data_IF_523400627317
#
_entry.id   IF_523400627317
#
_cell.length_a   1.000
_cell.length_b   1.000
_cell.length_c   1.000
_cell.angle_alpha   90.00
_cell.angle_beta   90.00
_cell.angle_gamma   90.00
#
_symmetry.space_group_name_H-M   'P 1'
#
loop_
_entity.id
_entity.type
_entity.pdbx_description
1 polymer ?
#
# COMPACT_ATOMS: atom_id res chain seq x y z
N UNK A 1 6.57 -24.62 -3.11
CA UNK A 1 7.65 -24.32 -3.51
C UNK A 1 7.99 -22.56 -3.68
N UNK A 2 7.62 -22.15 -4.05
CA UNK A 2 7.57 -20.63 -4.73
C UNK A 2 6.91 -19.75 -3.52
N UNK A 3 5.59 -20.48 -3.40
CA UNK A 3 4.87 -19.69 -1.82
C UNK A 3 5.87 -19.78 -0.91
N UNK A 4 7.08 -20.57 -0.68
CA UNK A 4 8.20 -20.66 0.67
C UNK A 4 9.27 -19.74 0.56
N UNK A 5 9.65 -19.53 -0.73
CA UNK A 5 10.70 -18.56 -1.06
C UNK A 5 10.16 -17.05 -0.80
N UNK A 6 9.32 -17.04 -1.19
CA UNK A 6 8.40 -15.17 -0.71
C UNK A 6 8.73 -15.13 -0.13
N UNK A 7 7.88 -16.03 1.05
CA UNK A 7 7.66 -15.88 2.63
C UNK A 7 8.55 -15.83 3.54
N UNK A 8 10.00 -16.81 2.56
CA UNK A 8 11.49 -16.35 3.46
C UNK A 8 11.57 -15.42 3.27
N UNK A 9 11.69 -14.49 2.18
CA UNK A 9 12.50 -13.51 1.52
C UNK A 9 12.12 -12.30 2.42
N UNK A 10 10.04 -12.57 2.51
CA UNK A 10 9.96 -11.14 3.06
C UNK A 10 9.89 -11.40 4.61
N UNK A 11 10.05 -12.35 5.27
CA UNK A 11 10.91 -12.88 6.63
C UNK A 11 12.68 -11.86 6.67
N UNK A 12 12.99 -12.01 5.32
CA UNK A 12 14.39 -11.83 5.43
C UNK A 12 14.49 -10.44 5.64
N UNK A 13 13.80 -9.78 4.19
CA UNK A 13 14.05 -8.54 4.63
C UNK A 13 13.09 -7.73 5.13
N UNK A 14 12.05 -7.81 6.44
CA UNK A 14 11.82 -7.68 7.74
C UNK A 14 12.99 -7.75 8.71
N UNK A 15 13.66 -8.45 8.86
CA UNK A 15 14.98 -8.29 9.68
C UNK A 15 15.44 -7.16 9.25
N UNK A 16 16.35 -6.83 7.76
CA UNK A 16 16.76 -6.02 7.26
C UNK A 16 16.58 -4.45 7.63
N UNK A 17 15.05 -4.39 7.93
CA UNK A 17 14.72 -2.90 8.30
C UNK A 17 14.99 -2.62 9.84
N UNK A 18 15.08 -4.31 10.29
CA UNK A 18 14.80 -3.65 12.21
C UNK A 18 16.59 -3.74 12.39
N UNK A 19 17.38 -4.15 11.05
CA UNK A 19 19.01 -3.63 11.10
C UNK A 19 19.26 -2.44 11.40
N UNK A 20 20.37 -2.46 12.25
CA UNK A 20 20.83 -1.04 12.49
C UNK A 20 22.28 -0.96 11.46
N UNK A 21 22.42 -2.21 10.66
CA UNK A 21 23.51 -2.26 10.23
C UNK A 21 23.62 -1.49 8.64
N UNK A 22 22.14 -1.32 8.37
CA UNK A 22 21.80 -0.85 7.05
C UNK A 22 21.32 0.86 6.85
N UNK A 23 21.17 1.84 6.17
CA UNK A 23 21.30 2.81 5.92
C UNK A 23 19.75 3.08 5.80
N UNK A 24 19.04 4.42 6.07
CA UNK A 24 17.63 4.87 6.49
C UNK A 24 17.11 4.75 4.41
N UNK A 25 17.85 4.98 3.81
CA UNK A 25 17.24 4.78 2.52
C UNK A 25 17.33 3.78 2.32
N UNK A 26 18.38 2.56 2.46
CA UNK A 26 18.28 1.12 2.52
C UNK A 26 16.89 0.83 2.34
N UNK A 27 16.20 1.22 3.84
CA UNK A 27 15.48 0.35 4.80
C UNK A 27 13.91 0.96 3.75
N UNK A 28 13.88 1.83 3.09
CA UNK A 28 12.79 2.47 2.45
C UNK A 28 12.94 1.66 0.92
N UNK A 29 14.50 1.53 0.31
CA UNK A 29 14.12 -0.39 -0.89
C UNK A 29 13.27 -1.05 -0.19
N UNK A 30 13.85 -1.75 0.58
CA UNK A 30 13.43 -2.85 1.44
C UNK A 30 11.57 -2.60 1.55
N UNK A 31 11.31 -1.31 1.91
CA UNK A 31 9.79 -1.64 2.39
C UNK A 31 9.25 -1.45 1.00
N UNK A 32 9.53 -1.10 -0.30
CA UNK A 32 9.32 -0.98 -1.73
C UNK A 32 9.00 -2.58 -2.25
N UNK A 33 10.26 -3.28 -1.61
CA UNK A 33 10.40 -4.84 -2.25
C UNK A 33 9.65 -5.64 -1.43
N UNK A 34 9.02 -5.47 0.05
CA UNK A 34 8.40 -5.91 0.68
C UNK A 34 6.55 -5.28 -0.10
N UNK A 35 6.41 -4.43 -0.32
CA UNK A 35 5.40 -4.04 -1.03
C UNK A 35 5.18 -4.80 -2.31
N UNK A 36 5.96 -4.70 -3.10
CA UNK A 36 6.08 -5.54 -4.30
C UNK A 36 5.82 -6.85 -4.53
N UNK A 37 6.18 -7.74 -3.37
CA UNK A 37 6.01 -8.83 -3.61
C UNK A 37 4.35 -8.88 -2.94
N UNK A 38 3.99 -8.39 -1.62
CA UNK A 38 2.75 -8.13 -1.28
C UNK A 38 1.58 -8.13 -2.24
N UNK A 39 2.10 -7.14 -3.02
CA UNK A 39 1.04 -6.51 -4.21
C UNK A 39 0.76 -7.57 -5.33
N UNK A 40 1.92 -8.24 -5.36
CA UNK A 40 2.01 -9.86 -6.88
C UNK A 40 1.01 -10.89 -5.71
N UNK A 41 1.05 -11.17 -4.47
CA UNK A 41 0.41 -12.12 -4.01
C UNK A 41 -1.32 -11.17 -3.81
N UNK A 42 -1.53 -10.39 -4.28
CA UNK A 42 -2.34 -10.01 -4.25
C UNK A 42 -3.21 -9.20 -2.82
N UNK A 43 -2.43 -8.96 -1.85
CA UNK A 43 -2.50 -8.50 -0.37
C UNK A 43 -2.62 -7.31 -0.35
N UNK A 44 -3.10 -6.43 -0.95
CA UNK A 44 -3.09 -4.96 -1.39
C UNK A 44 -3.26 -4.23 -0.23
N UNK A 45 -3.71 -4.75 0.82
CA UNK A 45 -3.91 -3.27 2.02
C UNK A 45 -2.16 -3.77 2.50
N UNK A 46 -1.68 -4.86 2.78
CA UNK A 46 -0.16 -4.75 3.31
C UNK A 46 0.80 -4.62 2.37
N UNK A 47 0.90 -4.32 0.52
CA UNK A 47 1.19 -3.61 0.04
C UNK A 47 1.15 -2.41 0.11
N UNK A 48 0.18 -1.73 0.40
CA UNK A 48 -0.03 -0.04 0.26
C UNK A 48 0.54 -0.02 2.02
N UNK A 49 0.74 -0.70 3.13
CA UNK A 49 1.17 0.24 4.08
C UNK A 49 2.54 -0.28 4.11
N UNK A 50 3.30 -0.94 3.45
CA UNK A 50 4.78 -1.16 3.16
C UNK A 50 5.18 -0.02 2.24
N UNK A 51 4.63 0.54 1.57
CA UNK A 51 4.74 1.26 0.15
C UNK A 51 4.76 2.78 0.99
N UNK A 52 3.93 2.93 1.99
CA UNK A 52 3.30 4.22 2.65
C UNK A 52 4.82 4.18 3.63
N UNK A 53 5.07 3.27 4.54
CA UNK A 53 6.67 3.05 5.67
C UNK A 53 7.46 3.71 4.77
N UNK A 54 7.56 3.12 3.58
CA UNK A 54 8.94 3.32 2.51
C UNK A 54 8.91 5.01 2.45
N UNK A 55 8.00 5.67 2.22
CA UNK A 55 7.61 6.95 2.38
C UNK A 55 8.81 7.78 3.08
N UNK A 56 9.16 7.15 4.21
CA UNK A 56 9.42 8.19 5.67
C UNK A 56 11.12 7.77 5.11
N UNK A 57 11.47 7.16 4.48
CA UNK A 57 12.96 7.07 4.01
C UNK A 57 13.34 7.43 3.04
N UNK A 58 12.98 7.30 1.77
CA UNK A 58 12.84 7.64 0.55
C UNK A 58 11.94 8.47 -0.01
N UNK A 59 12.64 8.84 -1.19
CA UNK A 59 11.96 10.38 -1.91
C UNK A 59 10.02 9.87 -2.10
N UNK A 60 8.98 10.16 -2.65
CA UNK A 60 7.96 9.77 -3.00
C UNK A 60 8.24 9.22 -4.08
N UNK A 61 8.88 9.23 -5.15
CA UNK A 61 9.17 9.16 -6.25
C UNK A 61 9.64 7.55 -6.81
N UNK A 62 10.08 6.79 -5.64
CA UNK A 62 9.76 5.90 -5.66
C UNK A 62 8.99 5.03 -5.81
N UNK A 63 7.66 5.33 -5.02
CA UNK A 63 6.91 4.45 -4.52
C UNK A 63 5.42 5.02 -4.87
N UNK A 64 5.53 6.59 -5.58
CA UNK A 64 4.43 6.90 -6.38
C UNK A 64 3.15 6.42 -7.08
N UNK A 65 3.98 5.67 -8.13
CA UNK A 65 3.21 5.22 -8.96
C UNK A 65 2.67 3.57 -8.49
N UNK A 66 3.44 3.19 -7.60
CA UNK A 66 2.75 1.57 -6.39
C UNK A 66 1.44 2.37 -5.94
N UNK A 67 1.56 3.39 -5.37
CA UNK A 67 0.62 4.10 -4.40
C UNK A 67 -0.69 4.31 -5.43
N UNK A 68 -0.09 5.29 -5.91
CA UNK A 68 -1.59 5.95 -6.51
C UNK A 68 -2.06 4.67 -7.49
N UNK A 69 -1.45 3.71 -8.35
CA UNK A 69 -2.18 2.71 -9.41
C UNK A 69 -3.32 1.86 -8.50
N UNK A 70 -2.69 1.41 -6.72
CA UNK A 70 -3.09 0.79 -5.68
C UNK A 70 -4.71 2.15 -5.47
N UNK A 71 -4.82 2.95 -5.07
CA UNK A 71 -5.82 3.83 -4.74
C UNK A 71 -6.80 3.99 -5.93
N UNK A 72 -6.38 4.48 -7.14
CA UNK A 72 -6.74 4.16 -8.25
C UNK A 72 -7.89 3.25 -8.59
N UNK A 73 -7.11 1.95 -8.55
CA UNK A 73 -7.70 0.68 -8.94
C UNK A 73 -8.89 0.59 -8.14
N UNK A 74 -8.50 0.94 -6.59
CA UNK A 74 -9.41 0.85 -5.22
C UNK A 74 -10.67 1.70 -5.82
N UNK A 75 -10.44 2.67 -6.12
CA UNK A 75 -11.90 3.80 -6.09
C UNK A 75 -12.48 3.47 -7.48
N UNK A 76 -12.06 2.81 -8.44
CA UNK A 76 -12.83 2.46 -9.76
C UNK A 76 -13.54 1.97 -9.70
N UNK A 77 -12.86 0.60 -9.02
CA UNK A 77 -13.72 -0.86 -8.85
C UNK A 77 -15.01 0.01 -7.83
N UNK A 78 -14.86 0.54 -6.67
CA UNK A 78 -16.00 0.48 -5.64
C UNK A 78 -16.52 2.04 -6.54
N UNK A 79 -16.38 2.99 -7.07
CA UNK A 79 -17.47 3.49 -8.22
C UNK A 79 -18.16 2.90 -9.10
N UNK A 80 -17.67 1.85 -9.67
CA UNK A 80 -18.69 0.75 -10.36
C UNK A 80 -19.33 0.29 -9.51
N UNK A 81 -19.16 -0.65 -8.63
CA UNK A 81 -19.97 -1.32 -7.52
C UNK A 81 -21.48 -0.02 -7.21
N UNK A 82 -20.87 1.27 -6.64
CA UNK A 82 -21.60 1.86 -5.74
C UNK A 82 -22.54 2.62 -7.10
N UNK A 83 -22.23 2.62 -8.24
CA UNK A 83 -22.67 2.84 -9.38
C UNK A 83 -24.08 1.67 -10.07
N UNK A 84 -23.39 0.55 -10.09
CA UNK A 84 -24.15 -0.65 -10.41
C UNK A 84 -25.45 -0.49 -9.53
N UNK A 85 -25.17 -0.66 -8.39
CA UNK A 85 -26.12 -1.39 -7.32
C UNK A 85 -27.28 0.30 -6.96
N UNK A 86 -27.18 1.20 -7.26
CA UNK A 86 -27.71 2.40 -7.05
C UNK A 86 -27.95 2.83 -5.41
N UNK A 87 -27.91 1.54 -4.30
CA UNK A 87 -28.27 1.76 -3.71
C UNK A 87 -27.76 2.38 -2.21
N UNK A 88 -28.16 3.41 -1.36
CA UNK A 88 -27.20 3.89 -0.02
C UNK A 88 -26.10 3.18 0.43
N UNK A 89 -26.93 2.04 0.86
CA UNK A 89 -26.29 0.88 1.66
C UNK A 89 -24.86 1.16 1.06
N UNK A 90 -25.19 0.65 0.12
CA UNK A 90 -23.43 0.17 -0.83
C UNK A 90 -22.62 1.48 -1.24
N UNK A 91 -23.04 2.32 -1.23
CA UNK A 91 -22.09 3.22 -1.29
C UNK A 91 -21.56 3.33 -0.04
N UNK A 92 -22.46 3.10 1.11
CA UNK A 92 -21.77 3.49 2.38
C UNK A 92 -20.90 2.32 2.49
N UNK A 93 -21.44 1.11 2.54
CA UNK A 93 -20.08 0.32 2.37
C UNK A 93 -18.68 0.56 1.47
N UNK A 94 -18.71 0.82 0.32
CA UNK A 94 -17.44 1.15 -0.10
C UNK A 94 -16.53 2.56 0.43
N UNK A 95 -17.39 3.46 1.02
CA UNK A 95 -16.98 4.59 1.76
C UNK A 95 -16.08 3.98 3.06
N UNK A 96 -16.62 3.31 3.77
CA UNK A 96 -16.33 2.82 4.99
C UNK A 96 -14.66 1.69 4.80
N UNK A 97 -15.14 1.00 3.82
CA UNK A 97 -14.00 0.32 3.25
C UNK A 97 -12.88 0.83 2.54
N UNK A 98 -12.91 1.98 2.10
CA UNK A 98 -12.01 3.24 1.50
C UNK A 98 -10.86 3.54 3.03
N UNK A 99 -12.17 4.11 4.03
CA UNK A 99 -11.47 5.14 5.63
C UNK A 99 -10.37 3.33 6.30
N UNK A 100 -11.34 1.75 5.87
CA UNK A 100 -10.64 1.25 7.05
C UNK A 100 -9.04 0.64 5.99
N UNK A 101 -9.30 1.14 4.88
CA UNK A 101 -7.91 0.53 4.11
C UNK A 101 -7.02 1.81 3.85
N UNK A 102 -7.57 3.37 4.18
CA UNK A 102 -6.38 3.94 3.96
C UNK A 102 -6.41 5.00 4.98
N UNK A 103 -7.22 4.44 5.54
CA UNK A 103 -7.25 5.62 7.36
C UNK A 103 -8.01 6.46 6.67
N UNK A 104 -7.93 7.36 7.72
CA UNK A 104 -9.25 8.73 7.19
C UNK A 104 -9.08 9.86 6.23
N UNK A 105 -9.84 11.06 5.74
CA UNK A 105 -9.63 11.38 4.98
C UNK A 105 -8.44 12.36 5.16
N UNK A 106 -8.15 12.84 6.43
CA UNK A 106 -7.16 14.01 6.75
C UNK A 106 -5.67 12.62 6.43
N UNK A 107 -5.75 11.28 6.84
CA UNK A 107 -4.11 10.56 6.36
C UNK A 107 -4.41 10.52 5.24
N UNK A 108 -5.65 10.16 3.88
CA UNK A 108 -5.16 10.02 2.78
C UNK A 108 -4.82 11.42 2.06
N UNK A 109 -5.99 12.54 2.26
CA UNK A 109 -5.07 13.83 2.19
C UNK A 109 -3.25 14.04 2.62
N UNK A 110 -3.04 14.14 3.44
CA UNK A 110 -1.34 13.52 3.76
C UNK A 110 -1.06 13.34 3.26
N UNK A 111 -1.30 11.69 2.50
CA UNK A 111 -0.52 10.82 1.69
C UNK A 111 -0.45 11.54 0.40
N UNK A 112 -1.80 12.21 -0.35
CA UNK A 112 -1.44 12.87 -1.90
C UNK A 112 -0.47 14.23 -1.15
N UNK A 113 -1.02 15.00 -0.61
CA UNK A 113 0.26 16.18 -0.32
C UNK A 113 1.93 15.35 -0.57
N UNK A 114 2.29 14.05 -0.12
CA UNK A 114 3.40 14.06 -0.08
C UNK A 114 3.98 13.23 -1.43
N UNK A 115 3.41 12.44 -2.33
CA UNK A 115 3.07 12.39 -3.72
C UNK A 115 3.26 13.07 -4.68
N UNK A 116 2.52 14.28 -4.26
CA UNK A 116 2.62 15.48 -5.80
C UNK A 116 3.67 15.90 -5.62
#
# INVERSE_FOLDING_TARGET
>A
IICTDEESELEWLAEQVRSRLIHKEEKGYVYKLMGDIRNKQGQTRSAFENYRSALDYVKPSYVKTELYRIIINDLKDGSRQAADSGKKSDIQAVLNGWLDKYGSLEDIQALASKLV
#
